data_IF_993095955338
#
_entry.id   IF_993095955338
#
_cell.length_a   1.000
_cell.length_b   1.000
_cell.length_c   1.000
_cell.angle_alpha   90.00
_cell.angle_beta   90.00
_cell.angle_gamma   90.00
#
_symmetry.space_group_name_H-M   'P 1'
#
loop_
_entity.id
_entity.type
_entity.pdbx_description
1 polymer ?
#
# COMPACT_ATOMS: atom_id res chain seq x y z
N UNK A 1 -15.69 -12.71 -10.38
CA UNK A 1 -14.68 -13.65 -10.35
C UNK A 1 -14.91 -14.28 -8.72
N UNK A 2 -14.70 -15.30 -8.39
CA UNK A 2 -14.63 -15.75 -6.97
C UNK A 2 -13.50 -16.95 -6.69
N UNK A 3 -12.33 -16.72 -5.74
CA UNK A 3 -11.35 -17.39 -5.32
C UNK A 3 -11.81 -17.93 -3.86
N UNK A 4 -11.29 -18.90 -3.94
CA UNK A 4 -11.66 -20.22 -2.73
C UNK A 4 -10.20 -19.97 -1.69
N UNK A 5 -10.51 -19.42 -0.08
CA UNK A 5 -8.65 -19.49 0.60
C UNK A 5 -9.17 -20.84 1.24
N UNK A 6 -8.34 -21.82 1.39
CA UNK A 6 -8.15 -22.94 2.57
C UNK A 6 -7.79 -22.26 3.96
N UNK A 7 -8.48 -22.20 4.99
CA UNK A 7 -8.16 -21.40 5.98
C UNK A 7 -8.07 -22.88 6.95
N UNK A 8 -7.15 -23.05 7.77
CA UNK A 8 -7.35 -23.84 9.11
C UNK A 8 -8.73 -22.87 10.06
N UNK A 9 -9.35 -23.77 11.00
CA UNK A 9 -10.46 -23.51 12.00
C UNK A 9 -9.54 -22.14 12.54
N UNK A 10 -8.68 -22.57 13.23
CA UNK A 10 -7.85 -21.30 14.14
C UNK A 10 -7.53 -19.40 13.25
N UNK A 11 -6.92 -20.26 11.71
CA UNK A 11 -7.16 -18.59 11.23
C UNK A 11 -8.79 -17.80 10.54
N UNK A 12 -9.37 -19.04 10.55
CA UNK A 12 -10.66 -18.26 10.24
C UNK A 12 -11.17 -17.88 11.46
N UNK A 13 -10.90 -18.09 12.35
CA UNK A 13 -11.52 -17.37 13.88
C UNK A 13 -11.03 -16.02 13.87
N UNK A 14 -9.64 -16.09 14.04
CA UNK A 14 -9.13 -14.99 13.57
C UNK A 14 -9.54 -13.94 12.53
N UNK A 15 -9.28 -14.56 11.50
CA UNK A 15 -10.07 -13.47 10.35
C UNK A 15 -11.54 -13.33 10.68
N UNK A 16 -12.36 -13.96 11.15
CA UNK A 16 -13.39 -13.46 11.83
C UNK A 16 -13.84 -12.39 12.69
N UNK A 17 -13.28 -12.77 13.75
CA UNK A 17 -12.34 -11.56 15.01
C UNK A 17 -12.08 -10.55 14.19
N UNK A 18 -11.33 -10.45 13.48
CA UNK A 18 -10.46 -9.09 12.91
C UNK A 18 -11.81 -8.29 11.83
N UNK A 19 -12.60 -9.10 11.20
CA UNK A 19 -13.50 -8.47 10.46
C UNK A 19 -14.52 -8.11 10.75
N UNK A 20 -15.53 -9.03 12.25
CA UNK A 20 -15.99 -8.33 13.33
C UNK A 20 -15.34 -7.27 13.67
N UNK A 21 -14.27 -6.63 14.03
CA UNK A 21 -14.28 -5.58 15.20
C UNK A 21 -13.84 -4.49 14.30
N UNK A 22 -13.63 -4.39 12.63
CA UNK A 22 -13.59 -3.82 11.57
C UNK A 22 -15.23 -3.22 11.54
N UNK A 23 -15.98 -4.03 11.30
CA UNK A 23 -17.67 -3.81 11.11
C UNK A 23 -17.43 -4.32 9.67
N UNK A 24 -16.72 -4.90 9.04
CA UNK A 24 -16.62 -5.56 7.92
C UNK A 24 -16.58 -6.72 7.37
N UNK A 25 -17.29 -7.20 5.63
CA UNK A 25 -17.09 -8.79 5.73
C UNK A 25 -15.72 -9.21 5.58
N UNK A 26 -15.66 -10.26 5.77
CA UNK A 26 -14.40 -11.37 5.86
C UNK A 26 -14.13 -10.70 4.36
N UNK A 27 -14.64 -11.26 3.77
CA UNK A 27 -13.87 -11.36 2.07
C UNK A 27 -12.86 -9.27 1.75
N UNK A 28 -14.17 -8.76 2.70
CA UNK A 28 -13.43 -7.11 2.38
C UNK A 28 -12.04 -7.02 3.25
N UNK A 29 -12.36 -7.66 4.42
CA UNK A 29 -10.91 -7.78 5.56
C UNK A 29 -9.81 -8.30 4.45
N UNK A 30 -9.51 -9.51 3.54
CA UNK A 30 -8.61 -10.58 2.87
C UNK A 30 -8.52 -9.34 1.73
N UNK A 31 -9.53 -8.50 0.93
CA UNK A 31 -9.21 -7.86 -0.12
C UNK A 31 -8.29 -6.35 0.32
N UNK A 32 -8.71 -5.83 1.41
CA UNK A 32 -8.13 -4.50 1.65
C UNK A 32 -6.75 -5.22 1.87
N UNK A 33 -6.30 -6.32 2.88
CA UNK A 33 -4.85 -6.59 3.14
C UNK A 33 -4.14 -7.13 2.13
N UNK A 34 -4.75 -7.45 0.73
CA UNK A 34 -4.09 -7.84 0.16
C UNK A 34 -3.36 -6.33 -1.06
N UNK A 35 -4.51 -5.51 -0.91
CA UNK A 35 -4.08 -4.37 -1.63
C UNK A 35 -3.35 -3.78 -1.07
N UNK A 36 -3.35 -3.54 0.68
CA UNK A 36 -2.19 -2.38 1.51
C UNK A 36 -0.95 -3.17 1.16
N UNK A 37 -1.05 -4.48 1.17
CA UNK A 37 0.45 -4.96 0.82
C UNK A 37 1.01 -4.72 -0.67
N UNK A 38 0.09 -4.21 -1.42
CA UNK A 38 0.10 -4.52 -2.73
C UNK A 38 1.45 -2.68 -3.11
N UNK A 39 0.56 -2.12 -1.77
CA UNK A 39 0.82 -1.05 -2.23
C UNK A 39 1.93 -0.40 -1.76
N UNK A 40 2.25 -0.92 -0.33
CA UNK A 40 3.64 -1.60 0.36
C UNK A 40 4.54 -1.00 -0.56
N UNK A 41 4.77 -2.56 -1.00
CA UNK A 41 5.75 -2.85 -2.12
C UNK A 41 5.92 -2.10 -3.12
N UNK A 42 4.86 -1.41 -3.93
CA UNK A 42 4.80 -0.27 -4.76
C UNK A 42 5.40 0.68 -4.07
N UNK A 43 5.09 1.21 -3.51
CA UNK A 43 5.10 2.68 -2.82
C UNK A 43 7.01 2.34 -2.24
N UNK A 44 7.48 1.56 -1.74
CA UNK A 44 9.10 0.84 -1.67
C UNK A 44 9.70 1.38 -2.85
N UNK A 45 9.01 0.68 -4.16
CA UNK A 45 10.24 0.43 -5.47
C UNK A 45 9.77 2.28 -5.87
N UNK A 46 9.09 2.51 -5.42
CA UNK A 46 8.53 4.20 -5.97
C UNK A 46 9.88 5.13 -5.22
N UNK A 47 9.72 4.66 -4.21
CA UNK A 47 10.91 5.23 -3.20
C UNK A 47 12.15 4.96 -3.65
N UNK A 48 12.64 4.07 -3.71
CA UNK A 48 13.66 3.88 -4.31
C UNK A 48 14.35 4.09 -5.21
N UNK A 49 13.57 4.73 -6.65
CA UNK A 49 13.77 5.00 -7.49
C UNK A 49 14.11 6.39 -7.54
N UNK A 50 13.08 7.37 -6.94
CA UNK A 50 13.17 8.76 -6.73
C UNK A 50 14.14 8.74 -5.72
N UNK A 51 15.09 8.16 -4.82
CA UNK A 51 16.18 8.02 -4.18
C UNK A 51 17.14 8.13 -4.93
N UNK A 52 16.90 6.97 -5.52
CA UNK A 52 18.59 7.07 -6.71
C UNK A 52 18.68 7.86 -7.86
N UNK A 53 17.60 8.47 -7.97
CA UNK A 53 17.48 9.88 -9.02
C UNK A 53 17.59 10.97 -8.30
N UNK A 54 17.54 11.19 -6.64
CA UNK A 54 17.80 12.36 -6.21
C UNK A 54 19.50 12.31 -5.49
N UNK A 55 19.89 10.82 -5.20
CA UNK A 55 21.74 10.43 -5.23
C UNK A 55 22.33 11.02 -6.21
N UNK A 56 21.74 10.71 -7.89
CA UNK A 56 22.31 10.67 -8.91
C UNK A 56 22.72 12.18 -9.81
N UNK A 57 21.15 13.08 -9.19
CA UNK A 57 21.44 14.25 -9.13
C UNK A 57 22.59 14.87 -8.44
N UNK A 58 23.48 14.33 -7.33
CA UNK A 58 24.08 14.64 -6.66
C UNK A 58 23.89 15.72 -5.42
N UNK A 59 22.65 14.94 -5.15
CA UNK A 59 21.85 15.54 -3.91
C UNK A 59 20.97 17.29 -3.90
N UNK A 60 20.60 17.17 -5.17
CA UNK A 60 20.55 18.79 -5.67
C UNK A 60 18.77 19.17 -5.14
N UNK A 61 18.66 19.88 -4.31
CA UNK A 61 17.21 20.30 -4.09
C UNK A 61 16.41 21.08 -4.93
N UNK A 62 15.75 20.89 -5.42
CA UNK A 62 14.91 22.16 -6.98
C UNK A 62 13.55 22.98 -5.52
N UNK A 63 13.49 24.03 -6.22
CA UNK A 63 12.61 25.27 -5.55
C UNK A 63 11.09 24.44 -5.19
N UNK A 64 10.64 25.10 -4.05
CA UNK A 64 9.01 24.22 -3.96
C UNK A 64 8.26 25.28 -4.60
N UNK A 65 8.62 26.82 -5.06
CA UNK A 65 7.91 27.17 -6.35
C UNK A 65 7.97 26.17 -7.69
N UNK A 66 8.97 25.64 -7.83
CA UNK A 66 8.89 25.01 -9.23
C UNK A 66 8.18 23.34 -9.31
N UNK A 67 7.98 22.70 -7.84
CA UNK A 67 7.12 21.47 -7.78
C UNK A 67 5.82 22.24 -8.27
N UNK A 68 5.05 23.19 -6.85
CA UNK A 68 4.00 24.31 -7.04
C UNK A 68 3.44 23.81 -8.54
N UNK A 69 4.34 24.72 -9.20
CA UNK A 69 4.00 24.55 -11.12
C UNK A 69 3.77 23.30 -11.51
N UNK A 70 4.38 22.54 -11.14
CA UNK A 70 4.34 21.26 -11.60
C UNK A 70 2.96 20.15 -11.02
N UNK A 71 2.99 20.47 -10.09
CA UNK A 71 1.55 19.37 -9.19
C UNK A 71 0.24 20.65 -10.14
N UNK A 72 0.67 21.54 -10.82
CA UNK A 72 -0.94 22.61 -10.63
C UNK A 72 -1.20 23.12 -8.91
N UNK A 73 -0.61 23.39 -8.63
CA UNK A 73 -0.84 24.25 -7.29
C UNK A 73 -0.54 25.18 -7.10
#
# INVERSE_FOLDING_TARGET
>A
MAFSIRLTEQEKQLAESYAKLHAISLGEAFKKALFEKIEDEYDVTVYEDAYSEYINSGKQCAPIDDLWKELNL
#
